data_IF_500119724948
#
_entry.id   IF_500119724948
#
_cell.length_a   1.000
_cell.length_b   1.000
_cell.length_c   1.000
_cell.angle_alpha   90.00
_cell.angle_beta   90.00
_cell.angle_gamma   90.00
#
_symmetry.space_group_name_H-M   'P 1'
#
loop_
_entity.id
_entity.type
_entity.pdbx_description
1 polymer ?
#
# COMPACT_ATOMS: atom_id res chain seq x y z
N UNK A 1 4.58 -6.01 -4.98
CA UNK A 1 6.32 -5.90 -4.47
C UNK A 1 6.37 -7.47 -3.63
N UNK A 2 6.93 -8.34 -3.80
CA UNK A 2 6.80 -9.53 -3.00
C UNK A 2 7.58 -9.85 -1.75
N UNK A 3 7.75 -9.70 -0.65
CA UNK A 3 8.69 -10.14 0.37
C UNK A 3 8.75 -11.36 0.54
N UNK A 4 9.39 -12.33 1.24
CA UNK A 4 9.50 -13.36 1.63
C UNK A 4 10.68 -13.69 2.39
N UNK A 5 10.64 -14.19 3.86
CA UNK A 5 11.80 -14.85 4.13
C UNK A 5 11.56 -16.17 4.69
N UNK A 6 12.69 -17.01 4.89
CA UNK A 6 12.41 -18.12 5.80
C UNK A 6 12.66 -18.32 7.22
N UNK A 7 11.99 -18.76 7.95
CA UNK A 7 12.04 -19.09 9.15
C UNK A 7 12.17 -20.51 9.60
N UNK A 8 13.20 -21.14 10.28
CA UNK A 8 13.74 -22.03 10.51
C UNK A 8 13.73 -22.27 12.03
N UNK A 9 13.11 -23.43 12.86
CA UNK A 9 13.17 -23.93 14.17
C UNK A 9 12.20 -22.87 14.86
N UNK A 10 11.41 -22.06 14.15
CA UNK A 10 10.05 -21.28 14.66
C UNK A 10 8.58 -21.76 14.20
N UNK A 11 7.70 -21.48 14.63
CA UNK A 11 6.56 -21.42 14.39
C UNK A 11 5.73 -19.47 14.50
N UNK A 12 5.91 -18.86 13.35
CA UNK A 12 5.33 -17.86 13.46
C UNK A 12 3.86 -17.34 14.12
N UNK A 13 3.00 -16.73 14.54
CA UNK A 13 1.73 -16.36 15.14
C UNK A 13 1.28 -15.13 14.73
N UNK A 14 -0.28 -15.59 14.38
CA UNK A 14 -0.55 -13.64 13.87
C UNK A 14 -0.29 -13.04 15.09
N UNK A 15 0.02 -11.25 14.54
CA UNK A 15 0.51 -10.49 16.00
C UNK A 15 -0.73 -10.88 17.16
N UNK A 16 -2.31 -10.47 16.36
CA UNK A 16 -3.07 -10.49 17.46
C UNK A 16 -3.65 -11.77 18.23
N UNK A 17 -2.86 -12.91 17.38
CA UNK A 17 -2.65 -13.67 18.78
C UNK A 17 -1.72 -14.13 19.24
N UNK A 18 -0.57 -13.70 19.46
CA UNK A 18 0.44 -13.76 20.50
C UNK A 18 0.00 -13.24 21.72
N UNK A 19 0.40 -14.11 22.77
CA UNK A 19 -0.27 -13.91 23.87
C UNK A 19 1.10 -14.33 24.69
N UNK A 20 1.87 -15.44 24.35
CA UNK A 20 3.07 -15.48 25.45
C UNK A 20 3.98 -14.73 24.65
N UNK A 21 5.11 -14.52 25.35
CA UNK A 21 6.48 -13.86 24.73
C UNK A 21 7.44 -14.43 24.05
N UNK A 22 7.24 -15.46 24.34
CA UNK A 22 7.91 -16.34 23.39
C UNK A 22 6.78 -16.37 21.77
N UNK A 23 5.95 -16.17 21.33
CA UNK A 23 5.08 -15.76 20.14
C UNK A 23 5.63 -15.14 19.19
N UNK A 24 6.34 -15.80 18.57
CA UNK A 24 7.11 -14.86 17.80
C UNK A 24 6.14 -14.28 16.05
N UNK A 25 6.34 -13.00 16.23
CA UNK A 25 5.65 -12.98 14.63
C UNK A 25 6.77 -11.69 13.64
N UNK A 26 6.32 -11.61 12.49
CA UNK A 26 7.01 -10.51 11.61
C UNK A 26 6.75 -9.14 11.52
N UNK A 27 6.93 -7.93 11.37
CA UNK A 27 7.13 -7.06 11.03
C UNK A 27 7.68 -6.31 9.59
N UNK A 28 7.19 -6.33 8.83
CA UNK A 28 7.06 -5.36 7.15
C UNK A 28 7.09 -4.46 7.40
N UNK A 29 8.03 -3.47 7.50
CA UNK A 29 8.60 -1.93 7.60
C UNK A 29 8.61 -1.31 6.65
N UNK A 30 7.72 -0.79 5.61
CA UNK A 30 7.79 -0.17 4.40
C UNK A 30 8.33 1.64 4.17
N UNK A 31 8.97 1.99 3.85
CA UNK A 31 9.72 2.93 3.85
C UNK A 31 9.70 3.88 5.09
N UNK A 32 9.53 3.21 6.62
CA UNK A 32 9.75 3.64 7.91
C UNK A 32 11.58 3.26 8.33
N UNK A 33 11.90 4.21 9.13
CA UNK A 33 13.01 4.13 9.45
C UNK A 33 12.88 3.26 10.79
N UNK A 34 13.87 1.77 10.42
CA UNK A 34 13.76 0.70 11.27
C UNK A 34 14.59 0.88 12.74
N UNK A 35 15.27 2.12 12.72
CA UNK A 35 17.03 1.84 13.39
C UNK A 35 16.38 2.05 14.82
N UNK A 36 15.28 3.15 15.16
CA UNK A 36 14.48 2.91 16.82
C UNK A 36 14.42 1.50 17.51
N UNK A 37 14.35 1.09 16.55
CA UNK A 37 13.43 -0.78 16.93
C UNK A 37 14.59 -1.46 17.09
N UNK A 38 15.32 -1.55 16.52
CA UNK A 38 16.62 -2.72 16.13
C UNK A 38 17.68 -3.17 17.24
N UNK A 39 17.52 -2.60 18.60
CA UNK A 39 17.73 -2.52 20.12
C UNK A 39 16.81 -3.63 20.73
N UNK A 40 15.73 -3.78 20.71
CA UNK A 40 14.86 -4.75 21.13
C UNK A 40 14.07 -3.74 22.34
N UNK A 41 14.72 -2.57 22.66
CA UNK A 41 14.23 -1.30 23.43
C UNK A 41 12.84 -0.97 23.50
N UNK A 42 12.68 -0.34 21.97
CA UNK A 42 11.40 0.28 21.70
C UNK A 42 10.40 -1.15 20.49
N UNK A 43 9.43 -0.64 21.36
CA UNK A 43 8.31 -1.46 20.83
C UNK A 43 8.31 -1.13 19.28
N UNK A 44 7.39 -1.79 18.04
CA UNK A 44 7.57 -1.42 17.01
C UNK A 44 6.24 -0.96 16.72
N UNK A 45 5.65 0.36 16.77
CA UNK A 45 4.32 1.09 16.65
C UNK A 45 3.44 0.24 16.22
N UNK A 46 2.46 -0.13 16.73
CA UNK A 46 1.16 -0.57 15.96
C UNK A 46 -0.07 0.75 15.73
N UNK A 47 -0.80 0.19 14.57
CA UNK A 47 -1.18 0.52 13.81
C UNK A 47 -0.73 1.93 12.87
N UNK A 48 0.43 1.79 12.30
CA UNK A 48 0.86 2.76 11.44
C UNK A 48 0.88 1.95 9.77
N UNK A 49 0.31 2.37 9.10
CA UNK A 49 -0.21 1.79 7.75
C UNK A 49 0.84 1.42 7.12
N UNK A 50 2.17 2.09 7.59
CA UNK A 50 3.15 1.08 6.31
C UNK A 50 4.31 -0.07 7.63
N UNK A 51 3.55 -0.08 8.10
CA UNK A 51 3.54 -1.09 9.15
C UNK A 51 2.86 -2.49 8.73
N UNK A 52 3.61 -3.69 8.23
CA UNK A 52 2.57 -5.15 8.47
C UNK A 52 2.96 -5.89 9.72
N UNK A 53 2.03 -6.17 10.15
CA UNK A 53 2.55 -6.73 11.78
C UNK A 53 1.87 -8.29 11.30
N UNK A 54 2.76 -9.59 10.99
CA UNK A 54 2.47 -10.11 10.30
C UNK A 54 2.52 -11.99 10.71
N UNK A 55 2.03 -13.02 11.13
CA UNK A 55 2.31 -14.07 11.13
C UNK A 55 2.76 -15.40 9.68
N UNK A 56 2.63 -14.33 8.95
CA UNK A 56 2.98 -15.25 7.62
C UNK A 56 4.91 -14.59 7.10
N UNK A 57 5.28 -15.90 6.54
CA UNK A 57 6.56 -15.72 6.21
C UNK A 57 7.30 -14.74 4.59
N UNK A 58 5.82 -14.43 4.40
CA UNK A 58 5.83 -13.17 2.83
C UNK A 58 4.58 -12.51 2.95
N UNK A 59 4.95 -11.41 2.52
CA UNK A 59 3.59 -10.33 2.31
C UNK A 59 4.27 -9.78 0.91
N UNK A 60 3.14 -9.66 0.42
CA UNK A 60 2.97 -8.69 -0.78
C UNK A 60 2.48 -7.11 -0.35
N UNK A 61 2.85 -6.23 -0.93
CA UNK A 61 3.02 -4.93 -0.99
C UNK A 61 2.33 -4.04 -2.56
N UNK A 62 1.02 -3.89 -2.18
CA UNK A 62 0.47 -3.58 -3.27
C UNK A 62 0.14 -1.55 -3.71
N UNK A 63 0.25 -1.45 -5.07
CA UNK A 63 0.00 -0.51 -5.14
C UNK A 63 0.97 1.04 -4.90
N UNK A 64 2.15 0.41 -4.56
CA UNK A 64 3.37 1.30 -4.65
C UNK A 64 3.14 2.26 -5.59
N UNK A 65 3.76 3.79 -5.19
CA UNK A 65 3.94 5.00 -6.02
C UNK A 65 5.29 4.54 -6.52
N UNK A 66 5.40 5.27 -7.65
CA UNK A 66 6.50 5.40 -8.50
C UNK A 66 7.56 6.03 -7.78
N UNK A 67 8.86 5.58 -7.59
CA UNK A 67 10.09 6.12 -6.73
C UNK A 67 10.86 4.75 -6.42
N UNK A 68 11.57 5.22 -5.16
CA UNK A 68 12.34 4.17 -4.68
C UNK A 68 12.00 4.29 -3.26
N UNK A 69 12.28 3.17 -2.94
CA UNK A 69 11.12 1.87 -1.41
C UNK A 69 12.48 1.38 -0.89
N UNK A 70 12.16 1.19 0.40
CA UNK A 70 12.81 -0.34 1.24
C UNK A 70 11.70 -0.22 2.03
N UNK A 71 12.34 -1.69 2.28
CA UNK A 71 11.35 -2.31 2.94
C UNK A 71 12.17 -3.10 4.09
N UNK A 72 12.15 -3.10 5.58
CA UNK A 72 13.08 -3.38 6.54
C UNK A 72 12.58 -4.97 7.12
N UNK A 73 12.44 -6.18 7.13
CA UNK A 73 12.00 -7.06 8.11
C UNK A 73 12.61 -7.37 9.27
N UNK A 74 11.97 -7.58 10.56
CA UNK A 74 12.09 -7.15 11.65
C UNK A 74 11.33 -9.10 12.41
N UNK A 75 12.23 -9.17 13.12
CA UNK A 75 11.25 -10.93 13.81
C UNK A 75 11.03 -10.22 15.18
N UNK A 76 9.73 -10.21 15.71
CA UNK A 76 9.85 -9.93 17.02
C UNK A 76 8.80 -10.72 18.04
N UNK A 77 8.65 -10.66 18.96
CA UNK A 77 7.99 -11.02 20.51
C UNK A 77 6.88 -10.39 20.31
N UNK A 78 6.26 -11.12 21.15
CA UNK A 78 4.45 -10.43 20.85
C UNK A 78 4.35 -9.37 21.94
N UNK A 79 5.53 -8.87 22.85
CA UNK A 79 5.66 -7.15 22.92
C UNK A 79 6.17 -6.23 22.20
N UNK A 80 5.98 -7.04 20.23
CA UNK A 80 6.54 -5.75 19.46
C UNK A 80 8.20 -5.48 19.93
N UNK A 81 8.97 -5.82 20.10
CA UNK A 81 10.06 -6.00 20.70
C UNK A 81 11.10 -6.69 19.21
N UNK A 82 12.12 -6.38 18.82
CA UNK A 82 12.83 -7.19 18.13
C UNK A 82 14.02 -7.92 18.75
N UNK A 83 13.96 -9.14 18.16
CA UNK A 83 14.92 -10.79 18.67
C UNK A 83 15.91 -10.40 18.28
N UNK A 84 16.60 -9.57 19.47
CA UNK A 84 18.32 -9.25 19.07
C UNK A 84 19.17 -10.48 19.03
N UNK A 85 19.12 -11.35 18.78
CA UNK A 85 19.51 -12.94 18.12
C UNK A 85 19.58 -13.10 17.13
N UNK A 86 18.06 -12.31 16.19
CA UNK A 86 18.03 -12.36 14.71
C UNK A 86 17.92 -11.34 13.99
N UNK A 87 18.97 -11.05 12.85
CA UNK A 87 19.34 -9.56 12.46
C UNK A 87 18.45 -9.43 11.35
N UNK A 88 17.63 -7.99 11.15
CA UNK A 88 17.04 -7.03 10.54
C UNK A 88 17.82 -7.12 9.38
N UNK A 89 16.81 -7.48 8.32
CA UNK A 89 17.24 -7.70 6.49
C UNK A 89 16.37 -6.33 6.16
N UNK A 90 17.36 -5.52 5.12
CA UNK A 90 16.23 -4.44 4.25
C UNK A 90 16.94 -4.54 3.22
N UNK A 91 15.57 -4.75 1.95
CA UNK A 91 15.83 -4.08 0.76
C UNK A 91 15.20 -3.24 0.23
N UNK A 92 16.03 -2.62 -0.84
CA UNK A 92 15.87 -1.30 -1.45
C UNK A 92 15.91 -1.27 -2.94
N UNK A 93 14.69 -0.71 -3.75
CA UNK A 93 14.35 -1.14 -4.93
C UNK A 93 13.21 0.00 -5.25
N UNK A 94 13.36 0.03 -6.91
CA UNK A 94 12.65 1.25 -7.20
C UNK A 94 11.27 0.55 -7.71
N UNK A 95 10.45 1.44 -7.78
CA UNK A 95 9.21 1.08 -9.00
C UNK A 95 8.94 2.30 -9.62
N UNK A 96 9.07 1.38 -11.32
CA UNK A 96 9.06 2.58 -12.17
C UNK A 96 7.82 2.98 -12.18
N UNK A 97 7.45 4.01 -12.95
CA UNK A 97 6.47 4.99 -13.15
C UNK A 97 5.95 4.14 -14.37
N UNK A 98 4.68 4.16 -14.61
CA UNK A 98 3.92 4.27 -16.06
C UNK A 98 4.48 5.30 -16.86
N UNK A 99 5.68 5.23 -17.96
CA UNK A 99 5.98 5.90 -19.17
C UNK A 99 4.51 5.80 -19.07
N UNK A 100 4.42 7.76 -19.77
CA UNK A 100 2.98 7.58 -20.61
C UNK A 100 3.80 7.68 -21.93
N UNK A 101 3.31 6.61 -22.33
CA UNK A 101 4.05 6.36 -23.58
C UNK A 101 3.65 7.63 -24.65
N UNK A 102 5.16 8.32 -25.06
CA UNK A 102 4.58 9.54 -26.18
C UNK A 102 3.35 8.86 -27.16
N UNK A 103 2.77 9.14 -27.02
CA UNK A 103 0.96 8.57 -27.78
C UNK A 103 1.66 9.25 -29.23
N UNK A 104 1.37 8.60 -30.27
CA UNK A 104 1.84 9.53 -31.46
C UNK A 104 0.87 9.98 -31.81
N UNK A 105 0.65 11.22 -31.01
CA UNK A 105 -0.38 12.24 -31.31
C UNK A 105 -0.72 12.63 -33.19
N UNK A 106 -1.38 12.09 -33.32
CA UNK A 106 -2.13 12.55 -34.85
C UNK A 106 -1.18 13.91 -35.67
N UNK A 107 0.21 13.55 -36.39
CA UNK A 107 0.08 14.94 -36.93
C UNK A 107 -0.84 15.69 -37.35
N UNK A 108 -1.28 17.10 -37.15
CA UNK A 108 -2.34 17.77 -37.62
C UNK A 108 -1.86 17.60 -39.45
N UNK A 109 -1.16 16.97 -39.91
CA UNK A 109 -1.45 17.01 -41.78
C UNK A 109 -2.14 15.62 -42.02
N UNK A 110 -2.52 14.89 -41.07
CA UNK A 110 -2.96 13.34 -41.27
C UNK A 110 -4.23 13.41 -41.74
N UNK A 111 -5.21 14.60 -41.82
CA UNK A 111 -6.30 14.60 -42.48
C UNK A 111 -7.02 13.71 -43.63
N UNK A 112 -7.51 12.96 -43.75
CA UNK A 112 -8.42 12.57 -44.57
C UNK A 112 -9.01 13.83 -45.82
N UNK A 113 -8.99 14.08 -46.78
CA UNK A 113 -9.77 15.24 -47.28
C UNK A 113 -11.07 14.43 -47.36
N UNK A 114 -11.54 15.67 -46.13
CA UNK A 114 -13.08 15.47 -45.81
C UNK A 114 -13.80 16.54 -46.81
N UNK A 115 -14.38 16.04 -48.19
CA UNK A 115 -15.30 16.50 -49.40
C UNK A 115 -16.69 16.93 -48.32
N UNK A 116 -16.97 17.82 -48.63
CA UNK A 116 -18.46 18.76 -48.05
C UNK A 116 -19.71 17.82 -48.33
N UNK A 117 -20.63 18.55 -47.97
CA UNK A 117 -21.25 19.42 -47.85
C UNK A 117 -22.28 19.90 -46.42
N UNK A 118 -22.89 21.01 -46.05
CA UNK A 118 -23.46 21.52 -45.23
C UNK A 118 -24.74 21.05 -45.34
N UNK A 119 -25.40 20.97 -44.19
CA UNK A 119 -26.83 20.97 -43.95
C UNK A 119 -26.92 20.63 -41.93
N UNK A 120 -27.07 21.47 -40.98
CA UNK A 120 -28.19 21.83 -40.88
C UNK A 120 -28.57 21.63 -39.70
N UNK A 121 -29.51 22.70 -38.59
CA UNK A 121 -29.80 22.49 -37.63
C UNK A 121 -29.85 21.62 -36.14
N UNK A 122 -29.88 22.83 -35.23
CA UNK A 122 -30.23 22.65 -33.53
C UNK A 122 -30.35 20.70 -33.34
N UNK A 123 -29.77 21.28 -32.57
CA UNK A 123 -30.27 19.87 -31.22
C UNK A 123 -29.63 20.09 -29.99
N UNK A 124 -30.65 20.66 -28.82
CA UNK A 124 -30.73 20.47 -27.38
C UNK A 124 -31.29 19.71 -26.72
N UNK A 125 -30.42 19.38 -25.26
CA UNK A 125 -31.19 18.73 -24.12
C UNK A 125 -30.80 16.83 -24.33
N UNK A 126 -30.21 16.49 -23.62
CA UNK A 126 -31.13 15.42 -22.27
C UNK A 126 -30.27 15.66 -20.66
N UNK A 127 -30.10 15.85 -19.77
CA UNK A 127 -30.69 15.48 -18.32
C UNK A 127 -30.77 14.26 -18.30
N UNK A 128 -29.97 14.27 -17.40
CA UNK A 128 -30.74 12.97 -15.78
C UNK A 128 -29.31 13.09 -14.88
N UNK A 129 -29.47 13.70 -13.58
CA UNK A 129 -30.31 13.07 -12.57
C UNK A 129 -29.54 12.39 -11.63
N UNK A 130 -29.45 13.02 -10.28
CA UNK A 130 -29.31 12.10 -9.24
C UNK A 130 -28.90 12.22 -7.49
N UNK A 131 -29.99 13.57 -6.79
CA UNK A 131 -29.86 13.70 -5.79
C UNK A 131 -29.80 12.56 -4.52
N UNK A 132 -28.93 12.95 -3.81
CA UNK A 132 -29.08 11.36 -2.93
C UNK A 132 -29.00 11.97 -1.32
N UNK A 133 -29.78 12.56 -0.99
CA UNK A 133 -30.24 12.22 0.77
C UNK A 133 -28.93 12.50 1.95
N UNK A 134 -29.09 13.83 2.53
CA UNK A 134 -28.80 13.56 3.46
C UNK A 134 -29.57 12.93 4.78
N UNK A 135 -29.38 12.13 5.59
CA UNK A 135 -29.64 12.15 6.99
C UNK A 135 -28.31 11.61 8.15
N UNK A 136 -28.38 12.71 9.27
CA UNK A 136 -27.73 12.45 10.37
C UNK A 136 -28.44 12.67 11.42
N UNK A 137 -28.86 11.42 11.85
CA UNK A 137 -30.14 11.50 12.91
C UNK A 137 -29.52 12.21 14.52
N UNK A 138 -30.26 12.17 15.18
CA UNK A 138 -30.87 13.09 16.79
C UNK A 138 -29.73 12.38 17.88
N UNK A 139 -29.37 13.15 18.35
CA UNK A 139 -28.82 13.46 19.73
C UNK A 139 -29.76 12.99 20.63
N UNK A 140 -29.94 11.97 21.55
CA UNK A 140 -30.46 11.76 22.90
C UNK A 140 -30.29 12.61 23.94
N UNK A 141 -31.08 13.21 24.77
CA UNK A 141 -30.83 13.26 26.70
C UNK A 141 -31.94 13.60 26.81
N UNK A 142 -32.20 12.13 27.96
CA UNK A 142 -33.34 12.18 29.16
C UNK A 142 -32.53 11.32 29.81
#
# INVERSE_FOLDING_TARGET
MRVAIEVTDARLVPAAQATKNEDLHVHYLMDVNATPYLDGKTEIPTGDPNIVHSGEAAHTFEGLSPGAHSVTVVLTTADHKAIQQVPAATARFTVAGASAGSGNLPRSGDMPALTWPVFGLLGVTLVSGGLALLRRARSSQG
#
